data_IF_726466648632
#
_entry.id   IF_726466648632
#
_cell.length_a   1.000
_cell.length_b   1.000
_cell.length_c   1.000
_cell.angle_alpha   90.00
_cell.angle_beta   90.00
_cell.angle_gamma   90.00
#
_symmetry.space_group_name_H-M   'P 1'
#
loop_
_entity.id
_entity.type
_entity.pdbx_description
1 polymer ?
#
# COMPACT_ATOMS: atom_id res chain seq x y z
N UNK A 1 14.07 -35.55 22.38
CA UNK A 1 12.71 -34.01 22.16
C UNK A 1 13.69 -33.47 21.21
N UNK A 2 12.80 -33.15 19.89
CA UNK A 2 13.32 -31.86 19.07
C UNK A 2 13.03 -30.83 19.06
N UNK A 3 13.55 -30.21 19.55
CA UNK A 3 13.81 -28.73 20.07
C UNK A 3 13.59 -28.47 18.67
N UNK A 4 12.22 -27.40 18.44
CA UNK A 4 12.06 -26.22 17.13
C UNK A 4 13.04 -25.55 17.46
N UNK A 5 13.87 -25.29 16.31
CA UNK A 5 14.35 -23.70 16.19
C UNK A 5 13.52 -22.42 15.96
N UNK A 6 13.74 -21.63 17.07
CA UNK A 6 13.07 -20.25 17.27
C UNK A 6 12.87 -19.57 15.80
N UNK A 7 11.98 -19.57 15.73
CA UNK A 7 11.33 -18.29 14.30
C UNK A 7 12.47 -17.13 14.22
N UNK A 8 12.71 -17.02 13.08
CA UNK A 8 13.86 -16.03 13.11
C UNK A 8 13.01 -14.15 12.59
N UNK A 9 13.21 -13.18 13.45
CA UNK A 9 12.73 -12.25 13.65
C UNK A 9 11.82 -11.87 12.10
N UNK A 10 10.89 -10.73 11.89
CA UNK A 10 10.52 -10.05 10.40
C UNK A 10 11.57 -9.17 9.82
N UNK A 11 11.80 -9.59 8.55
CA UNK A 11 12.23 -7.92 7.85
C UNK A 11 11.57 -6.61 8.07
N UNK A 12 12.77 -5.98 8.42
CA UNK A 12 12.08 -4.38 9.42
C UNK A 12 12.36 -3.69 8.22
N UNK A 13 11.44 -2.85 7.88
CA UNK A 13 12.02 -1.31 7.12
C UNK A 13 12.58 -0.37 7.47
N UNK A 14 13.32 -0.50 9.08
CA UNK A 14 14.38 0.23 9.58
C UNK A 14 16.00 0.28 8.43
N UNK A 15 16.14 -1.03 7.98
CA UNK A 15 17.43 -1.59 8.10
C UNK A 15 18.00 -0.88 6.56
N UNK A 16 19.40 0.08 7.24
CA UNK A 16 19.61 1.07 6.14
C UNK A 16 19.75 -0.15 4.88
N UNK A 17 20.35 0.53 3.57
CA UNK A 17 20.91 -0.35 3.03
C UNK A 17 19.44 -1.92 2.35
N UNK A 18 18.52 -2.21 3.31
CA UNK A 18 17.95 -3.26 2.77
C UNK A 18 17.11 -3.07 2.12
N UNK A 19 16.73 -3.78 1.12
CA UNK A 19 15.63 -4.01 0.17
C UNK A 19 13.95 -3.75 0.49
N UNK A 20 14.27 -3.97 1.81
CA UNK A 20 12.73 -3.67 2.70
C UNK A 20 12.59 -2.12 2.59
N UNK A 21 13.62 -1.38 3.05
CA UNK A 21 13.48 0.35 3.22
C UNK A 21 13.55 0.87 1.48
N UNK A 22 14.52 0.13 1.15
CA UNK A 22 14.33 0.65 -0.24
C UNK A 22 12.87 0.85 -1.11
N UNK A 23 12.35 -0.25 -0.76
CA UNK A 23 10.71 -0.34 -1.12
C UNK A 23 9.85 0.74 -0.55
N UNK A 24 10.04 1.00 0.83
CA UNK A 24 9.18 1.73 1.08
C UNK A 24 9.61 2.84 0.65
N UNK A 25 10.67 3.60 0.62
CA UNK A 25 11.11 5.16 -0.15
C UNK A 25 11.12 5.18 -1.48
N UNK A 26 11.26 3.92 -2.31
CA UNK A 26 11.61 4.28 -3.25
C UNK A 26 9.92 3.91 -4.36
N UNK A 27 9.85 3.06 -4.33
CA UNK A 27 8.60 2.06 -4.66
C UNK A 27 7.25 2.37 -4.17
N UNK A 28 7.28 2.59 -3.42
CA UNK A 28 5.36 3.19 -2.63
C UNK A 28 5.38 4.85 -3.25
N UNK A 29 6.02 5.26 -3.23
CA UNK A 29 5.66 6.65 -3.83
C UNK A 29 5.54 6.77 -5.52
N UNK A 30 6.36 5.78 -6.32
CA UNK A 30 5.99 5.35 -7.20
C UNK A 30 5.12 4.88 -7.55
N UNK A 31 4.68 3.97 -6.99
CA UNK A 31 3.36 3.36 -7.08
C UNK A 31 1.79 4.64 -6.78
N UNK A 32 2.10 5.36 -6.12
CA UNK A 32 0.84 6.23 -5.88
C UNK A 32 1.06 7.30 -7.48
N UNK A 33 2.36 7.89 -7.59
CA UNK A 33 2.46 9.00 -8.66
C UNK A 33 2.04 7.87 -9.85
N UNK A 34 2.03 6.61 -9.98
CA UNK A 34 1.40 5.89 -11.09
C UNK A 34 -0.01 5.65 -10.94
N UNK A 35 -0.25 5.62 -9.93
CA UNK A 35 -1.99 5.71 -9.70
C UNK A 35 -2.21 6.52 -10.35
N UNK A 36 -2.19 8.06 -9.81
CA UNK A 36 -2.42 9.39 -10.20
C UNK A 36 -2.33 9.42 -11.98
N UNK A 37 -1.11 9.36 -12.39
CA UNK A 37 -1.48 9.49 -13.86
C UNK A 37 -2.29 8.34 -14.74
N UNK A 38 -2.87 7.06 -14.00
CA UNK A 38 -3.20 6.17 -14.86
C UNK A 38 -5.12 6.39 -15.08
N UNK A 39 -5.15 6.79 -13.63
CA UNK A 39 -6.60 6.93 -13.33
C UNK A 39 -6.93 8.84 -13.56
N UNK A 40 -8.26 8.59 -14.27
CA UNK A 40 -8.93 10.24 -14.31
C UNK A 40 -9.42 10.39 -12.84
N UNK A 41 -9.03 10.65 -11.45
CA UNK A 41 -9.76 11.05 -9.93
C UNK A 41 -10.27 12.03 -9.98
N UNK A 42 -11.14 11.90 -9.54
CA UNK A 42 -11.90 13.39 -8.88
C UNK A 42 -10.55 14.30 -7.36
N UNK A 43 -10.67 15.93 -7.73
CA UNK A 43 -9.70 16.55 -7.02
C UNK A 43 -9.33 15.81 -5.22
N UNK A 44 -10.60 15.87 -4.95
CA UNK A 44 -10.41 14.98 -3.09
C UNK A 44 -9.56 13.68 -3.36
N UNK A 45 -9.83 13.08 -4.64
CA UNK A 45 -9.01 11.59 -4.15
C UNK A 45 -7.43 11.58 -4.59
N UNK A 46 -7.07 12.85 -5.27
CA UNK A 46 -5.86 13.25 -5.94
C UNK A 46 -5.40 13.43 -4.53
N UNK A 47 -5.78 14.69 -3.89
CA UNK A 47 -5.26 14.81 -2.37
C UNK A 47 -5.06 13.97 -1.78
N UNK A 48 -6.29 13.22 -1.60
CA UNK A 48 -6.02 12.05 -0.60
C UNK A 48 -4.91 11.29 -0.84
N UNK A 49 -4.52 10.91 -2.27
CA UNK A 49 -2.99 10.36 -2.61
C UNK A 49 -2.09 10.72 -2.04
N UNK A 50 -1.80 11.95 -2.77
CA UNK A 50 -1.08 13.22 -2.20
C UNK A 50 -0.86 12.98 -0.57
N UNK A 51 -1.26 13.60 -0.01
CA UNK A 51 -1.51 13.41 1.52
C UNK A 51 -1.04 11.82 2.07
N UNK A 52 -1.63 10.41 1.45
CA UNK A 52 -0.73 9.74 1.68
C UNK A 52 0.49 9.70 1.37
N UNK A 53 1.01 9.84 0.16
CA UNK A 53 2.36 10.09 -0.08
C UNK A 53 3.58 10.67 1.31
N UNK A 54 3.12 12.09 1.15
CA UNK A 54 3.45 12.73 2.45
C UNK A 54 3.67 11.54 3.84
N UNK A 55 2.29 11.54 4.26
CA UNK A 55 2.26 10.20 5.68
C UNK A 55 3.40 9.36 4.96
N UNK A 56 3.74 8.46 3.98
CA UNK A 56 4.78 7.54 3.76
C UNK A 56 6.36 8.20 4.17
N UNK A 57 6.14 9.09 3.73
CA UNK A 57 7.72 9.86 3.71
C UNK A 57 7.87 10.65 5.24
N UNK A 58 7.16 11.12 5.99
CA UNK A 58 7.48 12.09 6.91
C UNK A 58 6.36 11.99 8.29
N UNK A 59 5.57 11.37 8.04
CA UNK A 59 4.40 10.82 9.58
C UNK A 59 4.01 9.70 10.12
N UNK A 60 4.21 9.70 11.15
CA UNK A 60 3.74 8.06 11.96
C UNK A 60 2.05 7.52 11.09
N UNK A 61 2.19 7.00 10.92
CA UNK A 61 1.17 5.73 10.00
C UNK A 61 -0.31 6.32 10.78
N UNK A 62 -0.85 6.86 10.05
CA UNK A 62 -2.46 6.78 10.52
C UNK A 62 -3.48 5.50 10.50
N UNK A 63 -4.34 5.77 11.18
CA UNK A 63 -5.52 4.62 11.42
C UNK A 63 -6.60 4.70 10.18
N UNK A 64 -7.19 3.99 9.78
CA UNK A 64 -8.44 3.88 8.65
C UNK A 64 -9.19 5.05 9.40
N UNK A 65 -9.95 5.47 8.25
CA UNK A 65 -10.84 6.55 8.72
C UNK A 65 -12.32 6.41 7.61
N UNK A 66 -12.23 5.34 7.05
CA UNK A 66 -13.31 5.10 6.05
C UNK A 66 -13.79 3.55 7.13
N UNK A 67 -15.41 3.67 6.70
CA UNK A 67 -16.29 2.47 7.37
C UNK A 67 -16.09 1.63 6.29
N UNK A 68 -15.83 0.26 6.56
CA UNK A 68 -15.51 -0.86 5.71
C UNK A 68 -15.60 -2.04 6.75
N UNK A 69 -16.01 -3.20 6.10
CA UNK A 69 -15.58 -4.51 6.90
C UNK A 69 -15.11 -4.62 7.84
N UNK A 70 -13.13 -4.61 7.02
CA UNK A 70 -11.93 -4.38 7.76
C UNK A 70 -11.65 -3.63 8.72
N UNK A 71 -12.21 -2.48 8.37
CA UNK A 71 -11.27 -1.11 9.29
C UNK A 71 -10.87 -1.17 10.65
N UNK A 72 -11.57 -2.11 11.25
CA UNK A 72 -11.57 -2.38 12.84
C UNK A 72 -10.29 -3.19 12.88
N UNK A 73 -10.33 -4.17 11.97
CA UNK A 73 -8.88 -5.19 11.91
C UNK A 73 -7.67 -4.54 11.94
N UNK A 74 -7.86 -3.95 11.16
CA UNK A 74 -6.39 -2.98 10.30
C UNK A 74 -6.30 -1.87 10.82
N UNK A 75 -7.72 -1.39 11.81
CA UNK A 75 -6.96 -0.11 13.15
C UNK A 75 -6.30 -0.70 14.04
N UNK A 76 -6.85 -2.05 14.91
CA UNK A 76 -5.73 -2.72 15.63
C UNK A 76 -4.84 -3.24 15.38
N UNK A 77 -4.77 -3.57 13.73
CA UNK A 77 -2.94 -3.81 13.83
C UNK A 77 -2.37 -2.74 13.65
N UNK A 78 -2.76 -1.69 13.07
CA UNK A 78 -2.12 -0.36 13.28
C UNK A 78 -1.56 -0.12 14.68
N UNK A 79 -2.60 0.36 15.25
CA UNK A 79 -2.40 0.46 16.97
C UNK A 79 -1.25 -0.31 17.85
N UNK A 80 -0.75 -1.35 17.35
CA UNK A 80 0.31 -2.18 17.44
C UNK A 80 2.11 -1.59 17.25
N UNK A 81 1.60 -0.35 16.14
CA UNK A 81 2.98 0.22 16.32
C UNK A 81 2.64 1.92 16.16
N UNK A 82 1.72 2.70 17.08
CA UNK A 82 1.42 3.11 17.63
C UNK A 82 2.37 4.61 17.63
N UNK A 83 2.03 5.51 17.01
CA UNK A 83 3.50 6.45 17.06
C UNK A 83 4.72 6.10 15.85
N UNK A 84 4.82 4.87 15.47
CA UNK A 84 5.74 4.90 14.16
C UNK A 84 5.64 5.16 13.34
N UNK A 85 6.78 5.47 11.65
CA UNK A 85 6.29 5.84 11.19
C UNK A 85 6.63 4.22 10.26
N UNK A 86 6.47 4.44 8.70
CA UNK A 86 6.31 3.45 7.94
C UNK A 86 7.86 3.08 7.04
N UNK A 87 9.07 3.69 8.36
CA UNK A 87 10.58 3.23 8.11
C UNK A 87 10.44 2.34 9.57
N UNK A 88 9.99 2.20 10.37
CA UNK A 88 9.89 1.01 11.88
C UNK A 88 9.24 0.17 12.07
N UNK A 89 8.81 -0.47 10.90
CA UNK A 89 7.86 -1.43 10.97
C UNK A 89 8.19 -3.27 10.38
N UNK A 90 7.84 -3.87 10.63
CA UNK A 90 7.97 -5.56 9.66
C UNK A 90 6.95 -5.10 8.24
N UNK A 91 8.35 -4.99 7.45
CA UNK A 91 7.70 -5.08 5.85
C UNK A 91 6.43 -5.96 5.19
N UNK A 92 6.52 -6.20 5.60
CA UNK A 92 5.30 -7.43 5.14
C UNK A 92 3.83 -6.66 5.56
N UNK A 93 4.17 -6.25 6.69
CA UNK A 93 2.93 -4.99 7.18
C UNK A 93 2.84 -3.99 6.52
N UNK A 94 3.90 -3.55 6.78
CA UNK A 94 3.92 -2.23 5.69
C UNK A 94 3.57 -2.15 4.33
N UNK A 95 3.86 -3.24 3.47
CA UNK A 95 3.12 -3.59 2.21
C UNK A 95 1.91 -3.85 2.53
N UNK A 96 1.14 -4.62 3.17
CA UNK A 96 0.15 -4.99 3.15
C UNK A 96 -0.65 -3.92 3.36
N UNK A 97 -0.37 -3.16 4.75
CA UNK A 97 -1.16 -1.88 5.14
C UNK A 97 -1.16 -0.25 3.82
N UNK A 98 -0.01 -0.43 3.14
CA UNK A 98 0.04 0.35 1.91
C UNK A 98 -0.93 0.37 0.68
N UNK A 99 -1.21 -1.25 0.68
CA UNK A 99 -2.72 -1.46 -0.57
C UNK A 99 -3.61 -1.20 0.15
N UNK A 100 -3.97 -1.65 1.33
CA UNK A 100 -5.38 -0.87 1.77
C UNK A 100 -5.83 0.26 2.30
N UNK A 101 -4.55 1.47 2.53
CA UNK A 101 -4.80 2.59 2.82
C UNK A 101 -4.76 3.30 1.30
N UNK A 102 -4.32 2.67 0.55
CA UNK A 102 -4.63 3.23 -0.85
C UNK A 102 -5.84 3.21 -1.42
N UNK A 103 -6.23 1.71 -1.03
CA UNK A 103 -7.91 1.62 -0.99
C UNK A 103 -8.95 2.42 -0.36
N UNK A 104 -8.45 2.55 0.47
CA UNK A 104 -9.32 4.26 0.95
C UNK A 104 -9.24 4.96 0.81
N UNK A 105 -7.96 5.95 0.48
CA UNK A 105 -7.61 7.04 -0.29
C UNK A 105 -8.09 7.19 -2.06
N UNK A 106 -8.30 6.34 -3.05
CA UNK A 106 -9.42 5.97 -3.91
C UNK A 106 -11.03 5.55 -3.60
N UNK A 107 -11.05 5.33 -2.48
CA UNK A 107 -12.73 5.15 -1.91
C UNK A 107 -13.27 3.69 -2.97
N UNK A 108 -12.29 2.72 -3.40
CA UNK A 108 -12.74 1.47 -3.29
C UNK A 108 -13.42 0.73 -2.61
N UNK A 109 -13.54 0.68 -1.34
CA UNK A 109 -14.27 0.07 -0.42
C UNK A 109 -15.68 1.23 -0.03
N UNK A 110 -15.59 2.42 -0.75
CA UNK A 110 -17.02 3.04 -0.05
C UNK A 110 -18.46 3.22 -1.27
N UNK A 111 -19.10 2.99 -0.67
CA UNK A 111 -20.46 2.97 -2.03
C UNK A 111 -20.37 4.35 -2.71
N UNK A 112 -20.47 4.43 -4.02
CA UNK A 112 -20.40 5.20 -5.06
C UNK A 112 -19.58 5.54 -6.17
N UNK A 113 -19.85 6.28 -7.09
CA UNK A 113 -19.07 6.13 -8.23
C UNK A 113 -17.70 5.48 -8.60
N UNK A 114 -16.82 5.10 -7.40
CA UNK A 114 -15.36 4.97 -7.26
C UNK A 114 -15.47 3.56 -6.56
N UNK A 115 -16.89 2.40 -5.78
CA UNK A 115 -16.76 1.46 -5.69
C UNK A 115 -16.33 0.25 -6.29
N UNK A 116 -15.73 -0.22 -5.83
CA UNK A 116 -14.41 -1.90 -6.55
C UNK A 116 -14.05 -0.92 -8.20
N UNK A 117 -13.15 0.09 -8.23
CA UNK A 117 -12.95 0.43 -9.34
C UNK A 117 -10.99 0.75 -8.76
N UNK A 118 -11.05 -0.76 -9.47
CA UNK A 118 -9.70 -1.08 -9.09
C UNK A 118 -8.80 -0.50 -9.67
N UNK A 119 -7.21 0.35 -8.90
CA UNK A 119 -6.21 1.65 -9.41
C UNK A 119 -5.38 0.95 -10.09
N UNK A 120 -5.54 -0.02 -10.30
CA UNK A 120 -4.26 -0.83 -11.06
C UNK A 120 -4.86 -1.76 -12.38
N UNK A 121 -6.05 -1.50 -12.74
CA UNK A 121 -6.53 -2.19 -13.95
C UNK A 121 -6.05 -1.65 -15.32
N UNK A 122 -5.68 -0.35 -15.64
CA UNK A 122 -4.56 -0.49 -16.58
C UNK A 122 -3.24 -0.56 -16.91
N UNK A 123 -2.72 -0.86 -16.02
CA UNK A 123 -1.09 -1.81 -16.06
C UNK A 123 -1.90 -3.27 -16.32
N UNK A 124 -2.36 -3.65 -15.50
CA UNK A 124 -2.54 -5.24 -15.51
C UNK A 124 -3.15 -5.26 -16.98
N UNK A 125 -3.79 -4.22 -17.82
CA UNK A 125 -4.40 -5.24 -19.02
C UNK A 125 -2.91 -4.37 -19.88
N UNK A 126 -2.15 -3.59 -19.40
CA UNK A 126 -0.79 -3.13 -20.65
C UNK A 126 -0.15 -4.52 -20.39
N UNK A 127 0.40 -5.29 -19.27
CA UNK A 127 0.73 -6.47 -18.74
C UNK A 127 -0.14 -7.13 -19.68
N UNK A 128 -1.43 -7.63 -19.73
CA UNK A 128 -1.81 -8.51 -20.71
C UNK A 128 -1.52 -8.58 -21.69
N UNK A 129 -2.16 -7.74 -22.43
CA UNK A 129 -1.48 -7.07 -24.02
C UNK A 129 -0.03 -7.35 -24.44
N UNK A 130 1.01 -6.78 -23.42
CA UNK A 130 2.07 -7.10 -23.87
C UNK A 130 2.61 -8.60 -24.02
N UNK A 131 1.97 -9.53 -23.02
CA UNK A 131 2.53 -10.84 -23.20
C UNK A 131 1.20 -11.80 -24.30
N UNK A 132 0.11 -11.24 -24.50
CA UNK A 132 -0.21 -11.64 -25.78
C UNK A 132 0.42 -11.48 -27.09
N UNK A 133 1.38 -10.09 -27.52
CA UNK A 133 2.01 -9.87 -28.39
C UNK A 133 3.37 -11.00 -28.45
N UNK A 134 3.42 -10.94 -27.12
CA UNK A 134 4.87 -12.21 -27.35
C UNK A 134 4.20 -13.62 -27.71
N UNK A 135 3.24 -13.81 -27.42
CA UNK A 135 2.59 -14.98 -27.62
C UNK A 135 2.92 -14.64 -29.36
N UNK A 136 2.19 -14.35 -29.87
CA UNK A 136 1.91 -14.24 -31.38
C UNK A 136 3.43 -14.84 -32.27
N UNK A 137 2.62 -15.51 -33.65
CA UNK A 137 3.47 -15.94 -34.10
C UNK A 137 4.51 -15.37 -35.18
#
# INVERSE_FOLDING_TARGET
MNQALPIPPPLMTSELGSFARATIVERKPQIIAQVLLDNNYPEYVEAALNAFGDEIATQPMQPLREQSADTAFWNAQVARFAGRGWLDVPWYFAETFFYRKLLEAVGYLQSGPLHGRDPFARQKRQQEAAALAQLAP
#
